data_IF_673306546088
#
_entry.id   IF_673306546088
#
_cell.length_a   1.000
_cell.length_b   1.000
_cell.length_c   1.000
_cell.angle_alpha   90.00
_cell.angle_beta   90.00
_cell.angle_gamma   90.00
#
_symmetry.space_group_name_H-M   'P 1'
#
loop_
_entity.id
_entity.type
_entity.pdbx_description
1 polymer ?
#
# COMPACT_ATOMS: atom_id res chain seq x y z
N UNK A 1 -5.43 23.77 -54.07
CA UNK A 1 -5.32 22.44 -53.82
C UNK A 1 -6.45 22.53 -52.99
N UNK A 2 -7.45 23.35 -51.89
CA UNK A 2 -8.20 22.60 -51.38
C UNK A 2 -9.69 22.40 -52.16
N UNK A 3 -9.95 23.52 -53.35
CA UNK A 3 -11.65 23.05 -54.10
C UNK A 3 -11.32 21.57 -53.99
N UNK A 4 -10.57 20.36 -54.79
CA UNK A 4 -11.21 19.55 -55.39
C UNK A 4 -11.24 18.65 -53.60
N UNK A 5 -10.65 18.57 -52.75
CA UNK A 5 -10.92 17.72 -51.53
C UNK A 5 -12.21 18.19 -50.60
N UNK A 6 -12.81 19.67 -50.65
CA UNK A 6 -13.98 20.05 -50.51
C UNK A 6 -15.13 19.27 -51.61
N UNK A 7 -15.07 18.85 -52.91
CA UNK A 7 -15.84 18.53 -54.40
C UNK A 7 -15.79 17.12 -53.73
N UNK A 8 -14.79 16.28 -53.43
CA UNK A 8 -14.89 14.52 -53.29
C UNK A 8 -15.52 14.37 -52.04
N UNK A 9 -15.20 15.20 -50.80
CA UNK A 9 -16.03 15.50 -49.59
C UNK A 9 -17.47 15.46 -49.84
N UNK A 10 -18.13 16.61 -51.02
CA UNK A 10 -19.02 16.40 -50.82
C UNK A 10 -19.93 15.40 -51.74
N UNK A 11 -19.35 14.79 -52.98
CA UNK A 11 -19.39 13.85 -54.20
C UNK A 11 -19.35 12.50 -52.58
N UNK A 12 -19.14 11.96 -51.97
CA UNK A 12 -19.00 11.42 -51.08
C UNK A 12 -20.29 11.23 -50.11
N UNK A 13 -20.81 12.18 -49.27
CA UNK A 13 -21.42 12.51 -48.66
C UNK A 13 -23.11 12.23 -49.66
N UNK A 14 -22.92 12.42 -50.41
CA UNK A 14 -24.08 12.43 -51.39
C UNK A 14 -24.02 11.37 -51.74
N UNK A 15 -23.30 10.12 -52.22
CA UNK A 15 -22.95 9.19 -52.80
C UNK A 15 -23.53 8.16 -51.98
N UNK A 16 -23.29 8.37 -50.23
CA UNK A 16 -23.56 7.99 -48.81
C UNK A 16 -24.94 8.12 -48.35
N UNK A 17 -25.54 9.20 -48.99
CA UNK A 17 -27.10 9.30 -49.03
C UNK A 17 -27.75 8.31 -49.94
N UNK A 18 -27.52 8.32 -50.89
CA UNK A 18 -28.33 7.55 -51.74
C UNK A 18 -28.69 6.56 -51.40
N UNK A 19 -27.12 5.72 -50.54
CA UNK A 19 -26.91 4.11 -50.26
C UNK A 19 -27.69 3.81 -49.05
N UNK A 20 -28.02 4.81 -48.08
CA UNK A 20 -28.37 4.85 -46.62
C UNK A 20 -30.40 5.33 -46.92
N UNK A 21 -30.44 5.56 -48.43
CA UNK A 21 -31.84 5.91 -48.75
C UNK A 21 -33.20 4.64 -47.99
N UNK A 22 -32.71 3.54 -47.59
CA UNK A 22 -33.69 2.39 -47.10
C UNK A 22 -33.35 1.97 -46.17
N UNK A 23 -32.88 2.32 -45.06
CA UNK A 23 -32.56 2.29 -43.72
C UNK A 23 -33.35 3.03 -42.99
N UNK A 24 -34.00 2.75 -41.51
CA UNK A 24 -34.31 3.47 -40.95
C UNK A 24 -33.69 4.36 -40.04
N UNK A 25 -33.68 5.70 -40.49
CA UNK A 25 -33.18 6.57 -39.65
C UNK A 25 -33.36 6.79 -37.70
N UNK A 26 -32.30 6.89 -37.17
CA UNK A 26 -32.49 7.27 -35.43
C UNK A 26 -33.30 8.13 -35.16
N UNK A 27 -33.24 9.03 -36.31
CA UNK A 27 -34.10 10.44 -35.66
C UNK A 27 -35.26 11.00 -37.11
N UNK A 28 -36.54 10.46 -37.16
CA UNK A 28 -37.36 10.84 -38.14
C UNK A 28 -37.53 12.11 -38.85
N UNK A 29 -37.12 13.16 -37.82
CA UNK A 29 -36.77 14.40 -38.29
C UNK A 29 -35.42 15.51 -38.67
N UNK A 30 -34.97 14.27 -38.75
CA UNK A 30 -33.36 14.88 -39.75
C UNK A 30 -32.90 13.89 -41.08
N UNK A 31 -32.50 14.86 -41.87
CA UNK A 31 -31.71 14.45 -43.15
C UNK A 31 -30.75 13.69 -42.90
N UNK A 32 -30.47 12.46 -43.90
CA UNK A 32 -29.30 11.85 -43.58
C UNK A 32 -28.23 12.78 -43.28
N UNK A 33 -27.85 13.38 -44.52
CA UNK A 33 -26.82 14.47 -44.47
C UNK A 33 -26.47 15.36 -43.96
N UNK A 34 -27.99 15.83 -43.17
CA UNK A 34 -27.67 16.45 -42.05
C UNK A 34 -27.32 16.00 -40.70
N UNK A 35 -27.65 14.68 -40.57
CA UNK A 35 -27.04 13.37 -39.36
C UNK A 35 -25.36 13.36 -39.58
N UNK A 36 -24.68 13.22 -40.56
CA UNK A 36 -23.37 12.84 -41.08
C UNK A 36 -22.82 14.55 -41.07
N UNK A 37 -23.31 15.65 -40.91
CA UNK A 37 -22.60 16.39 -40.80
C UNK A 37 -22.42 16.90 -39.25
N UNK A 38 -23.38 16.68 -38.56
CA UNK A 38 -23.33 16.60 -37.02
C UNK A 38 -22.76 15.80 -36.68
N UNK A 39 -21.85 14.35 -37.43
CA UNK A 39 -21.67 13.56 -36.68
C UNK A 39 -20.21 14.27 -36.08
N UNK A 40 -19.50 14.11 -34.87
CA UNK A 40 -18.75 14.82 -34.34
C UNK A 40 -17.13 14.36 -35.41
N UNK A 41 -16.03 15.27 -36.26
CA UNK A 41 -15.09 14.91 -36.65
C UNK A 41 -13.80 13.91 -36.12
N UNK A 42 -13.17 13.05 -36.67
CA UNK A 42 -12.03 12.52 -36.09
C UNK A 42 -11.23 13.83 -34.76
N UNK A 43 -11.06 14.93 -35.71
CA UNK A 43 -10.29 15.84 -34.70
C UNK A 43 -10.97 16.08 -33.70
N UNK A 44 -12.30 16.37 -33.57
CA UNK A 44 -13.04 16.56 -32.44
C UNK A 44 -13.20 15.46 -31.42
N UNK A 45 -13.53 14.18 -32.07
CA UNK A 45 -13.43 13.27 -31.34
C UNK A 45 -11.72 12.84 -30.10
N UNK A 46 -10.85 13.19 -30.73
CA UNK A 46 -9.79 12.91 -30.60
C UNK A 46 -9.14 14.52 -29.57
N UNK A 47 -9.74 15.79 -29.45
CA UNK A 47 -10.01 16.75 -29.00
C UNK A 47 -10.52 16.45 -27.30
N UNK A 48 -11.52 15.66 -27.69
CA UNK A 48 -12.38 15.19 -26.74
C UNK A 48 -11.86 14.12 -25.61
N UNK A 49 -11.04 13.07 -26.32
CA UNK A 49 -10.34 12.17 -25.99
C UNK A 49 -9.12 12.33 -25.18
N UNK A 50 -8.51 13.94 -25.34
CA UNK A 50 -7.31 14.82 -24.97
C UNK A 50 -7.69 14.84 -23.27
N UNK A 51 -8.97 15.69 -23.82
CA UNK A 51 -9.62 16.95 -22.72
C UNK A 51 -9.99 15.47 -21.45
N UNK A 52 -10.62 14.51 -21.65
CA UNK A 52 -10.85 13.40 -20.78
C UNK A 52 -9.64 12.85 -19.75
N UNK A 53 -8.60 12.59 -20.70
CA UNK A 53 -7.28 12.11 -20.28
C UNK A 53 -6.46 13.41 -19.39
N UNK A 54 -6.77 14.60 -19.76
CA UNK A 54 -6.72 15.95 -18.92
C UNK A 54 -7.21 15.87 -17.58
N UNK A 55 -8.64 15.62 -17.63
CA UNK A 55 -9.97 15.54 -16.56
C UNK A 55 -9.07 14.45 -15.55
N UNK A 56 -8.32 13.23 -16.21
CA UNK A 56 -8.41 12.05 -15.40
C UNK A 56 -6.88 12.12 -14.41
N UNK A 57 -6.21 12.96 -15.48
CA UNK A 57 -4.98 13.34 -14.36
C UNK A 57 -4.89 14.43 -13.59
N UNK A 58 -5.74 15.71 -13.70
CA UNK A 58 -5.99 16.13 -12.84
C UNK A 58 -6.69 16.11 -11.75
N UNK A 59 -7.58 14.54 -11.83
CA UNK A 59 -8.54 14.14 -10.57
C UNK A 59 -7.08 13.36 -10.00
N UNK A 60 -5.75 13.01 -10.48
CA UNK A 60 -5.07 12.13 -9.76
C UNK A 60 -4.01 12.87 -9.14
N UNK A 61 -3.73 14.02 -9.61
CA UNK A 61 -3.10 15.32 -9.32
C UNK A 61 -3.75 15.80 -7.89
N UNK A 62 -4.83 15.64 -7.97
CA UNK A 62 -5.91 16.46 -6.62
C UNK A 62 -5.64 15.81 -5.63
N UNK A 63 -6.43 14.52 -5.88
CA UNK A 63 -5.74 13.31 -5.00
C UNK A 63 -4.91 12.95 -4.24
N UNK A 64 -3.73 13.09 -5.05
CA UNK A 64 -2.08 13.10 -4.23
C UNK A 64 -1.84 14.48 -3.73
N UNK A 65 -2.82 15.61 -3.88
CA UNK A 65 -2.26 17.01 -3.07
C UNK A 65 -3.12 16.44 -1.61
N UNK A 66 -4.20 16.37 -2.31
CA UNK A 66 -4.91 15.78 -1.32
C UNK A 66 -4.39 15.39 0.14
N UNK A 67 -3.56 13.92 -0.59
CA UNK A 67 -3.22 12.91 0.47
C UNK A 67 -1.66 14.17 1.21
N UNK A 68 -0.97 14.16 0.41
CA UNK A 68 0.15 15.21 0.99
C UNK A 68 -0.49 16.14 2.34
N UNK A 69 -1.50 17.04 1.85
CA UNK A 69 -2.22 17.90 3.09
C UNK A 69 -2.57 16.90 3.68
N UNK A 70 -3.13 16.06 3.87
CA UNK A 70 -3.31 15.16 5.06
C UNK A 70 -1.87 15.03 5.70
N UNK A 71 -1.21 14.37 5.00
CA UNK A 71 0.79 14.48 5.32
C UNK A 71 1.08 15.07 6.42
N UNK A 72 0.74 16.17 5.67
CA UNK A 72 1.55 17.00 6.68
C UNK A 72 0.56 18.08 7.82
N UNK A 73 -0.72 17.65 7.54
CA UNK A 73 -1.16 18.20 9.10
C UNK A 73 -1.23 16.94 10.14
N UNK A 74 -0.67 15.66 9.93
CA UNK A 74 -0.59 14.59 10.62
C UNK A 74 0.79 14.89 11.19
N UNK A 75 2.28 15.38 10.67
CA UNK A 75 3.29 15.58 10.85
C UNK A 75 3.34 16.71 11.65
N UNK A 76 2.46 18.04 11.59
CA UNK A 76 2.29 19.03 12.23
C UNK A 76 1.61 18.86 13.63
N UNK A 77 0.64 17.65 13.37
CA UNK A 77 -0.17 17.36 15.00
C UNK A 77 1.09 16.83 15.66
N UNK A 78 1.80 15.76 14.93
CA UNK A 78 3.24 14.38 15.67
C UNK A 78 4.23 16.15 16.52
N UNK A 79 4.16 17.06 15.44
CA UNK A 79 5.21 17.75 16.07
C UNK A 79 4.66 18.64 17.36
N UNK A 80 3.18 19.36 17.64
CA UNK A 80 2.28 19.78 18.33
C UNK A 80 2.65 18.86 19.65
N UNK A 81 2.19 17.77 19.36
CA UNK A 81 2.13 16.33 20.66
C UNK A 81 3.61 16.37 21.22
N UNK A 82 4.26 16.58 20.52
CA UNK A 82 6.19 16.36 20.94
C UNK A 82 6.67 17.72 22.13
N UNK A 83 5.77 18.62 21.09
CA UNK A 83 6.15 19.91 21.77
C UNK A 83 5.61 20.37 23.19
N UNK A 84 4.43 19.34 23.28
CA UNK A 84 3.28 19.48 24.89
C UNK A 84 4.10 18.36 25.62
N UNK A 85 4.64 17.51 25.11
CA UNK A 85 5.14 16.65 26.07
C UNK A 85 6.82 16.96 26.75
N UNK A 86 7.22 18.52 26.32
CA UNK A 86 8.00 19.01 27.00
C UNK A 86 7.34 20.23 27.65
N UNK A 87 6.40 20.62 27.73
CA UNK A 87 5.85 21.23 28.72
C UNK A 87 4.59 21.39 29.94
N UNK A 88 4.88 19.57 30.27
CA UNK A 88 4.66 19.52 31.71
C UNK A 88 5.45 20.23 32.87
N UNK A 89 4.19 20.78 33.29
CA UNK A 89 5.34 21.88 34.32
C UNK A 89 5.95 21.11 35.28
N UNK A 90 7.49 21.41 34.99
CA UNK A 90 8.13 20.69 35.94
C UNK A 90 8.07 21.51 37.35
N UNK A 91 6.63 21.39 37.97
CA UNK A 91 6.05 20.96 39.40
C UNK A 91 7.01 19.59 39.99
N UNK A 92 8.30 19.91 39.90
CA UNK A 92 8.94 19.23 40.98
C UNK A 92 8.68 18.03 41.32
N UNK A 93 8.74 16.79 40.98
CA UNK A 93 8.59 15.47 42.18
C UNK A 93 9.24 15.59 43.19
N UNK A 94 10.43 17.14 43.02
CA UNK A 94 11.03 17.35 44.41
C UNK A 94 10.03 18.12 45.36
N UNK A 95 9.14 18.68 44.98
CA UNK A 95 8.34 19.38 46.09
C UNK A 95 7.20 18.57 46.37
N UNK A 96 6.79 17.44 45.97
CA UNK A 96 5.83 16.42 46.13
C UNK A 96 6.76 15.45 47.44
N UNK A 97 7.95 15.19 46.87
CA UNK A 97 8.43 14.32 47.85
C UNK A 97 8.90 15.22 49.12
N UNK A 98 9.48 16.76 48.73
CA UNK A 98 9.48 17.25 49.87
C UNK A 98 8.48 17.74 51.14
N UNK A 99 7.21 18.20 50.33
CA UNK A 99 5.97 17.76 51.17
C UNK A 99 6.05 16.27 51.95
N UNK A 100 5.88 14.92 51.19
CA UNK A 100 5.78 13.89 51.99
C UNK A 100 6.68 13.98 53.08
N UNK A 101 8.02 14.40 53.32
CA UNK A 101 8.97 14.08 54.16
C UNK A 101 8.36 15.22 55.53
N UNK A 102 8.26 16.44 54.97
CA UNK A 102 7.72 17.24 56.22
C UNK A 102 6.61 16.51 56.86
N UNK A 103 5.46 16.33 56.25
CA UNK A 103 4.29 15.45 56.72
C UNK A 103 5.28 13.99 58.05
N UNK A 104 6.17 13.29 57.87
CA UNK A 104 6.37 12.01 58.35
C UNK A 104 6.90 12.76 59.71
N UNK A 105 8.03 13.56 59.44
CA UNK A 105 8.38 14.19 60.81
C UNK A 105 7.76 15.39 61.59
N UNK A 106 6.40 16.04 60.87
CA UNK A 106 5.26 16.00 62.14
C UNK A 106 4.89 14.60 63.23
N UNK A 107 4.52 13.74 62.13
CA UNK A 107 3.82 12.84 63.16
C UNK A 107 4.93 11.69 64.05
N UNK A 108 6.09 11.65 63.54
CA UNK A 108 6.97 11.37 64.53
C UNK A 108 7.20 12.33 65.73
N UNK A 109 6.92 13.79 66.15
CA UNK A 109 6.93 14.50 67.03
C UNK A 109 5.70 14.57 67.70
N UNK A 110 4.37 13.73 66.74
CA UNK A 110 3.37 13.77 67.72
C UNK A 110 3.50 12.17 69.19
N UNK A 111 4.28 11.21 68.41
CA UNK A 111 3.90 9.80 68.98
C UNK A 111 5.20 10.19 70.49
N UNK A 112 6.17 10.95 70.81
CA UNK A 112 7.00 11.31 71.50
C UNK A 112 6.51 12.05 72.64
N UNK A 113 5.47 12.78 72.36
CA UNK A 113 4.51 13.28 73.10
C UNK A 113 3.11 12.10 74.38
N UNK A 114 2.89 11.62 73.98
CA UNK A 114 2.10 10.56 74.07
C UNK A 114 2.66 9.73 75.07
N UNK A 115 4.31 9.11 74.51
CA UNK A 115 5.20 8.45 75.54
C UNK A 115 5.31 8.93 77.07
N UNK A 116 5.19 10.41 77.11
CA UNK A 116 5.20 11.08 78.50
C UNK A 116 4.16 11.14 79.29
N UNK A 117 3.31 10.56 79.08
CA UNK A 117 2.20 11.14 80.38
C UNK A 117 1.91 9.54 81.24
N UNK A 118 2.42 8.63 81.05
CA UNK A 118 1.66 7.54 82.18
C UNK A 118 2.33 6.90 83.40
N UNK A 119 3.06 7.89 83.86
CA UNK A 119 3.46 7.19 84.85
C UNK A 119 3.20 8.09 86.81
N UNK A 120 2.03 7.30 87.39
CA UNK A 120 1.81 8.25 88.90
C UNK A 120 0.98 7.06 89.49
N UNK A 121 1.07 6.00 89.63
CA UNK A 121 0.48 5.35 90.98
C UNK A 121 0.61 5.58 92.45
N UNK A 122 -0.56 5.25 93.91
CA UNK A 122 -0.19 5.02 94.71
C UNK A 122 -1.19 4.73 95.44
N UNK A 123 -0.75 3.01 96.34
CA UNK A 123 -1.68 3.00 97.16
C UNK A 123 -1.40 2.80 98.30
N UNK A 124 -1.74 3.13 99.88
CA UNK A 124 -2.03 2.65 101.22
C UNK A 124 -2.91 2.60 102.17
N UNK A 125 -3.17 1.07 102.48
CA UNK A 125 -3.47 0.44 103.32
C UNK A 125 -3.52 1.12 104.82
N UNK A 126 -4.55 1.26 105.74
CA UNK A 126 -4.08 0.24 107.07
C UNK A 126 -5.59 0.03 108.16
N UNK A 127 -5.27 -1.26 108.86
CA UNK A 127 -5.77 -1.82 109.64
C UNK A 127 -5.83 -1.21 111.65
N UNK A 128 -6.81 -1.33 112.30
CA UNK A 128 -6.89 -1.35 113.58
C UNK A 128 -7.92 -1.80 114.54
N UNK A 129 -7.29 -2.87 115.84
CA UNK A 129 -8.25 -3.41 116.44
C UNK A 129 -8.43 -3.24 117.56
N UNK A 130 -9.03 -3.10 118.69
CA UNK A 130 -9.17 -3.25 120.69
C UNK A 130 -10.58 -3.92 120.83
N UNK A 131 -10.95 -4.39 121.81
CA UNK A 131 -10.14 -5.11 122.83
C UNK A 131 -11.21 -5.64 123.99
N UNK A 132 -10.60 -6.91 124.40
CA UNK A 132 -11.79 -7.90 125.53
C UNK A 132 -11.92 -7.06 126.72
N UNK A 133 -13.24 -7.91 127.03
CA UNK A 133 -13.40 -7.74 128.60
C UNK A 133 -14.41 -9.01 128.60
N UNK A 134 -14.28 -10.65 129.07
CA UNK A 134 -15.37 -11.47 129.60
C UNK A 134 -15.80 -11.56 131.02
N UNK A 135 -17.09 -12.33 130.73
CA UNK A 135 -17.90 -11.78 132.00
C UNK A 135 -18.33 -13.42 132.91
N UNK A 136 -20.02 -13.21 133.70
CA UNK A 136 -19.73 -13.93 134.66
C UNK A 136 -20.87 -15.13 134.32
N UNK A 137 -21.41 -16.24 134.90
CA UNK A 137 -22.22 -17.01 134.86
C UNK A 137 -23.45 -16.78 134.53
N UNK A 138 -24.25 -16.15 134.57
CA UNK A 138 -25.19 -15.85 133.60
C UNK A 138 -24.96 -15.50 132.22
N UNK A 139 -24.10 -15.34 132.33
CA UNK A 139 -23.52 -14.86 130.33
C UNK A 139 -22.86 -16.70 129.74
N UNK A 140 -23.10 -17.95 130.89
CA UNK A 140 -22.86 -19.01 130.09
C UNK A 140 -24.05 -19.60 129.31
N UNK A 141 -25.38 -19.18 129.59
CA UNK A 141 -26.50 -19.16 129.05
C UNK A 141 -26.72 -18.43 127.89
N UNK A 142 -26.64 -17.29 128.20
CA UNK A 142 -26.42 -16.53 126.79
C UNK A 142 -25.48 -16.06 125.93
N UNK A 143 -23.88 -16.91 126.50
CA UNK A 143 -23.31 -17.67 125.53
C UNK A 143 -23.58 -18.74 124.67
N UNK A 144 -24.55 -19.64 125.29
CA UNK A 144 -25.00 -20.78 125.18
C UNK A 144 -26.11 -20.00 123.46
N UNK A 145 -26.98 -19.50 124.27
CA UNK A 145 -28.04 -18.81 122.99
C UNK A 145 -27.26 -17.95 122.26
N UNK A 146 -26.55 -17.42 122.26
CA UNK A 146 -25.59 -16.11 121.50
C UNK A 146 -24.47 -17.76 120.60
N UNK A 147 -24.12 -19.26 121.12
CA UNK A 147 -24.05 -19.65 120.23
C UNK A 147 -24.72 -20.62 118.70
N UNK A 148 -26.17 -20.52 119.51
CA UNK A 148 -26.92 -20.62 118.33
C UNK A 148 -27.21 -20.06 117.78
N UNK A 149 -27.24 -18.79 118.00
CA UNK A 149 -27.61 -18.01 116.70
C UNK A 149 -26.22 -17.43 116.20
N UNK A 150 -25.09 -17.94 116.57
CA UNK A 150 -23.80 -17.75 116.13
C UNK A 150 -24.16 -19.10 114.91
N UNK A 151 -23.94 -20.06 115.40
CA UNK A 151 -24.48 -20.77 114.45
C UNK A 151 -25.29 -20.92 113.46
N UNK A 152 -26.36 -20.34 113.54
CA UNK A 152 -27.43 -19.97 112.47
C UNK A 152 -27.08 -18.73 111.79
N UNK A 153 -26.23 -17.76 112.12
CA UNK A 153 -25.67 -16.96 111.52
C UNK A 153 -24.49 -16.93 110.83
N UNK A 154 -23.81 -18.41 111.25
CA UNK A 154 -22.57 -19.01 110.12
C UNK A 154 -23.24 -19.48 109.11
N UNK A 155 -24.22 -20.11 109.53
CA UNK A 155 -25.31 -21.32 108.17
C UNK A 155 -25.66 -19.71 107.35
N UNK A 156 -26.18 -19.21 107.77
CA UNK A 156 -26.64 -17.80 107.03
C UNK A 156 -25.22 -16.77 106.19
N UNK A 157 -24.08 -17.28 106.48
CA UNK A 157 -23.24 -16.59 106.20
C UNK A 157 -22.39 -17.08 104.91
N UNK A 158 -22.62 -18.82 105.50
CA UNK A 158 -22.43 -19.80 104.31
C UNK A 158 -22.93 -20.15 103.00
N UNK A 159 -24.54 -19.50 103.48
CA UNK A 159 -24.94 -19.64 102.54
C UNK A 159 -24.99 -18.43 101.20
N UNK A 160 -24.54 -17.42 102.62
CA UNK A 160 -24.47 -16.15 101.41
C UNK A 160 -22.92 -16.54 100.43
N UNK A 161 -22.12 -17.02 101.54
CA UNK A 161 -20.63 -17.34 100.69
C UNK A 161 -20.92 -18.10 99.06
N UNK A 162 -21.46 -19.02 99.67
CA UNK A 162 -22.21 -20.46 98.47
C UNK A 162 -22.78 -19.31 97.27
N UNK A 163 -23.34 -19.01 97.62
CA UNK A 163 -24.30 -17.59 96.47
C UNK A 163 -23.59 -16.75 96.19
N UNK A 164 -22.51 -16.39 96.53
CA UNK A 164 -21.08 -15.64 96.24
C UNK A 164 -20.35 -16.47 95.31
N UNK A 165 -20.09 -17.66 95.39
CA UNK A 165 -19.16 -18.47 94.94
C UNK A 165 -20.05 -18.72 93.41
N UNK A 166 -21.29 -19.44 94.05
CA UNK A 166 -21.96 -19.25 92.57
C UNK A 166 -22.18 -18.23 91.04
N UNK A 167 -22.41 -17.21 92.09
CA UNK A 167 -22.22 -15.73 91.01
C UNK A 167 -20.74 -15.43 89.97
N UNK A 168 -20.02 -15.70 91.28
CA UNK A 168 -18.28 -15.50 91.02
C UNK A 168 -17.66 -16.76 89.45
N UNK A 169 -18.59 -17.70 89.80
CA UNK A 169 -18.45 -19.22 88.58
C UNK A 169 -19.49 -18.68 87.56
N UNK A 170 -20.67 -18.61 88.03
CA UNK A 170 -21.21 -17.94 86.43
C UNK A 170 -20.47 -16.51 86.00
N UNK A 171 -19.97 -15.49 86.33
CA UNK A 171 -19.29 -14.67 85.58
C UNK A 171 -17.91 -15.20 85.08
N UNK A 172 -17.59 -16.43 85.80
CA UNK A 172 -16.55 -16.89 85.26
C UNK A 172 -16.53 -17.47 83.74
N UNK A 173 -17.74 -18.26 83.64
CA UNK A 173 -18.02 -19.04 83.03
C UNK A 173 -18.56 -18.07 81.88
N UNK A 174 -19.06 -16.84 81.99
CA UNK A 174 -20.12 -16.07 80.89
C UNK A 174 -18.72 -15.21 80.10
N UNK A 175 -17.39 -15.26 81.05
CA UNK A 175 -16.02 -14.57 80.53
C UNK A 175 -15.43 -15.32 79.40
N UNK A 176 -15.70 -16.73 79.98
CA UNK A 176 -14.50 -17.60 79.09
C UNK A 176 -16.05 -18.21 78.30
N UNK A 177 -17.22 -17.85 77.61
CA UNK A 177 -17.87 -17.79 76.69
C UNK A 177 -17.82 -16.27 75.73
N UNK A 178 -17.78 -15.43 76.32
CA UNK A 178 -17.21 -14.04 75.46
C UNK A 178 -15.86 -14.47 75.04
N UNK A 179 -14.70 -14.53 75.87
CA UNK A 179 -13.41 -14.80 74.80
C UNK A 179 -13.65 -15.93 73.96
N UNK A 180 -14.32 -17.04 74.12
CA UNK A 180 -14.59 -18.29 72.58
C UNK A 180 -15.05 -17.02 71.86
N UNK A 181 -15.81 -16.53 72.01
CA UNK A 181 -16.67 -15.75 70.68
C UNK A 181 -16.15 -14.72 70.29
N UNK A 182 -15.38 -14.04 70.77
CA UNK A 182 -14.35 -13.15 70.47
C UNK A 182 -13.19 -13.92 69.51
N UNK A 183 -12.62 -14.83 70.12
CA UNK A 183 -11.91 -15.77 69.36
C UNK A 183 -12.26 -16.12 67.71
N UNK A 184 -13.76 -16.78 68.12
CA UNK A 184 -14.12 -17.05 67.04
C UNK A 184 -14.41 -16.04 65.53
N UNK A 185 -14.19 -14.79 66.29
CA UNK A 185 -14.97 -13.70 65.51
C UNK A 185 -13.91 -13.07 65.07
N UNK A 186 -12.59 -13.70 65.49
CA UNK A 186 -11.22 -13.15 64.80
C UNK A 186 -10.66 -13.79 64.04
N UNK A 187 -11.14 -15.12 64.12
CA UNK A 187 -10.58 -16.53 62.83
C UNK A 187 -11.41 -16.18 62.04
N UNK A 188 -12.51 -15.83 61.69
CA UNK A 188 -13.94 -15.26 61.20
C UNK A 188 -13.22 -14.10 60.39
N UNK A 189 -12.85 -13.03 60.74
CA UNK A 189 -12.04 -12.13 60.48
C UNK A 189 -10.79 -12.38 59.33
N UNK A 190 -9.76 -13.23 60.56
CA UNK A 190 -8.92 -13.58 59.40
C UNK A 190 -9.09 -14.23 57.89
N UNK A 191 -9.91 -15.28 58.44
CA UNK A 191 -10.12 -16.12 57.19
C UNK A 191 -10.69 -15.13 55.60
N UNK A 192 -11.83 -14.26 56.32
CA UNK A 192 -11.99 -13.18 55.11
C UNK A 192 -10.97 -12.29 55.01
N UNK A 193 -10.18 -11.92 55.14
CA UNK A 193 -8.89 -11.59 55.18
C UNK A 193 -8.28 -11.84 54.08
N UNK A 194 -7.92 -13.14 54.44
CA UNK A 194 -7.15 -14.37 53.91
C UNK A 194 -7.91 -14.59 52.13
N UNK A 195 -8.98 -14.79 52.48
CA UNK A 195 -9.80 -14.89 51.06
C UNK A 195 -9.54 -13.45 49.82
N UNK A 196 -9.64 -12.57 50.71
CA UNK A 196 -10.03 -11.48 49.99
C UNK A 196 -8.58 -11.49 49.55
N UNK A 197 -7.57 -11.49 49.93
CA UNK A 197 -6.13 -11.29 49.70
C UNK A 197 -6.02 -12.59 48.44
N UNK A 198 -6.42 -14.05 48.49
CA UNK A 198 -6.51 -14.80 47.26
C UNK A 198 -6.77 -14.33 46.36
N UNK A 199 -8.40 -13.70 46.32
CA UNK A 199 -9.13 -13.54 45.16
C UNK A 199 -8.15 -11.85 44.66
N UNK A 200 -7.49 -11.30 45.03
CA UNK A 200 -6.80 -10.60 44.83
C UNK A 200 -5.56 -10.92 43.79
N UNK A 201 -4.74 -11.75 44.24
CA UNK A 201 -3.52 -12.64 43.86
C UNK A 201 -4.35 -13.56 42.15
N UNK A 202 -5.65 -14.07 42.33
CA UNK A 202 -5.75 -14.61 41.47
C UNK A 202 -6.33 -13.81 40.05
N UNK A 203 -6.78 -12.23 40.66
CA UNK A 203 -7.12 -11.07 39.66
C UNK A 203 -5.94 -10.82 38.68
N UNK A 204 -4.56 -10.47 40.19
CA UNK A 204 -3.50 -9.96 39.31
C UNK A 204 -3.07 -11.30 38.28
N UNK A 205 -2.80 -12.18 38.98
CA UNK A 205 -2.81 -13.45 37.63
C UNK A 205 -3.41 -13.43 36.58
N UNK A 206 -4.74 -12.93 36.38
CA UNK A 206 -5.86 -13.43 35.65
C UNK A 206 -5.46 -11.72 35.03
N UNK A 207 -5.16 -10.71 35.01
CA UNK A 207 -4.71 -9.77 34.70
C UNK A 207 -2.96 -9.94 34.04
N UNK A 208 -2.23 -10.54 34.83
CA UNK A 208 -0.81 -10.68 33.95
C UNK A 208 -1.14 -11.67 32.90
N UNK A 209 -2.05 -12.64 32.95
CA UNK A 209 -1.97 -13.95 31.56
C UNK A 209 -2.93 -13.09 30.41
N UNK A 210 -3.78 -12.25 31.07
CA UNK A 210 -4.26 -11.38 29.63
C UNK A 210 -3.37 -10.53 29.24
N UNK A 211 -2.69 -9.85 30.12
CA UNK A 211 -1.26 -8.65 29.12
C UNK A 211 -0.23 -9.87 28.50
N UNK A 212 0.18 -10.68 28.81
CA UNK A 212 0.94 -12.18 27.81
C UNK A 212 0.20 -12.33 26.64
N UNK A 213 -1.27 -12.67 27.11
CA UNK A 213 -1.71 -12.81 25.42
C UNK A 213 -1.96 -11.99 24.74
N UNK A 214 -1.96 -10.38 24.90
CA UNK A 214 -1.95 -9.59 24.37
C UNK A 214 -0.68 -8.93 23.76
N UNK A 215 0.29 -9.49 23.95
CA UNK A 215 1.62 -9.37 24.48
C UNK A 215 1.79 -10.28 22.77
N UNK A 216 1.39 -11.39 23.14
CA UNK A 216 1.48 -12.34 22.06
C UNK A 216 1.00 -12.11 20.75
N UNK A 217 -0.43 -11.99 20.75
CA UNK A 217 -1.34 -11.10 19.68
C UNK A 217 -0.43 -9.95 18.90
N UNK A 218 0.06 -9.09 19.38
CA UNK A 218 0.73 -8.13 19.15
C UNK A 218 2.24 -8.51 18.39
N UNK A 219 3.06 -9.52 19.20
CA UNK A 219 3.64 -10.29 18.07
C UNK A 219 3.77 -10.83 17.11
N UNK A 220 2.70 -11.38 16.79
CA UNK A 220 1.89 -12.33 15.83
C UNK A 220 1.84 -11.22 14.59
N UNK A 221 0.61 -10.03 14.93
CA UNK A 221 0.46 -9.30 14.18
C UNK A 221 1.38 -8.31 13.71
N UNK A 222 2.93 -8.12 14.38
CA UNK A 222 3.51 -7.45 14.00
C UNK A 222 4.60 -8.78 13.22
N UNK A 223 4.46 -10.08 13.27
CA UNK A 223 5.44 -10.46 12.18
C UNK A 223 4.29 -11.23 10.64
N UNK A 224 2.73 -10.40 10.71
CA UNK A 224 2.44 -10.21 9.85
C UNK A 224 2.87 -9.48 9.25
N UNK A 225 2.93 -8.31 9.76
CA UNK A 225 3.32 -6.80 8.96
C UNK A 225 4.50 -7.12 7.76
N UNK A 226 5.42 -7.45 8.76
CA UNK A 226 6.33 -8.06 8.39
C UNK A 226 6.39 -8.82 7.34
N UNK A 227 6.10 -10.23 7.35
CA UNK A 227 5.88 -10.64 6.12
C UNK A 227 5.39 -9.95 4.63
N UNK A 228 3.85 -8.95 4.95
CA UNK A 228 3.10 -8.43 4.07
C UNK A 228 4.24 -7.60 3.08
N UNK A 229 5.18 -6.67 3.81
CA UNK A 229 5.82 -6.23 3.30
C UNK A 229 7.06 -6.48 2.75
N UNK A 230 7.08 -7.94 2.93
CA UNK A 230 8.62 -8.81 2.61
C UNK A 230 7.95 -9.06 0.99
N UNK A 231 7.04 -9.61 0.99
CA UNK A 231 6.01 -10.22 -0.37
C UNK A 231 6.25 -9.01 -1.05
N UNK A 232 5.76 -7.65 -0.89
CA UNK A 232 5.32 -6.51 -1.32
C UNK A 232 6.86 -6.44 -2.21
N UNK A 233 7.71 -6.01 -1.50
CA UNK A 233 9.22 -5.89 -2.06
C UNK A 233 9.30 -6.68 -2.94
N UNK A 234 9.54 -7.83 -2.33
CA UNK A 234 10.08 -9.11 -3.43
C UNK A 234 8.96 -9.29 -5.40
N UNK A 235 7.32 -8.78 -4.83
CA UNK A 235 6.83 -8.70 -5.76
C UNK A 235 6.93 -7.64 -6.67
N UNK A 236 7.22 -6.56 -6.13
CA UNK A 236 8.34 -5.00 -6.79
C UNK A 236 9.60 -5.79 -7.84
N UNK A 237 10.16 -6.50 -6.86
CA UNK A 237 11.59 -6.57 -7.66
C UNK A 237 11.05 -7.70 -8.86
N UNK A 238 9.87 -8.69 -8.54
CA UNK A 238 9.81 -8.96 -9.84
C UNK A 238 8.86 -8.35 -11.04
N UNK A 239 7.96 -7.77 -10.88
CA UNK A 239 7.56 -6.05 -11.63
C UNK A 239 8.87 -5.48 -12.46
N UNK A 240 9.73 -5.31 -11.63
CA UNK A 240 11.15 -4.73 -12.30
C UNK A 240 11.74 -6.03 -13.23
N UNK A 241 12.31 -6.64 -12.82
CA UNK A 241 12.76 -7.83 -13.82
C UNK A 241 11.82 -8.03 -15.12
N UNK A 242 10.37 -8.31 -15.00
CA UNK A 242 9.67 -8.84 -16.39
C UNK A 242 10.00 -7.36 -16.87
N UNK A 243 9.55 -5.78 -16.41
CA UNK A 243 9.82 -4.86 -17.13
C UNK A 243 11.01 -4.30 -17.50
N UNK A 244 12.00 -4.92 -17.28
CA UNK A 244 13.98 -4.93 -18.03
C UNK A 244 13.62 -6.09 -19.03
N UNK A 245 12.82 -7.27 -18.97
CA UNK A 245 13.09 -8.33 -19.95
C UNK A 245 11.76 -7.44 -21.16
N UNK A 246 10.95 -6.97 -20.75
CA UNK A 246 10.27 -6.50 -21.83
C UNK A 246 10.74 -4.90 -22.41
N UNK A 247 11.56 -4.57 -21.86
CA UNK A 247 12.91 -2.99 -22.37
C UNK A 247 13.61 -3.95 -23.04
N UNK A 248 14.51 -4.83 -22.83
CA UNK A 248 15.18 -5.93 -23.23
C UNK A 248 14.54 -6.37 -25.06
N UNK A 249 13.60 -6.98 -24.79
CA UNK A 249 13.15 -7.77 -25.91
C UNK A 249 12.45 -6.17 -26.85
N UNK A 250 11.99 -5.36 -26.64
CA UNK A 250 11.61 -4.51 -27.28
C UNK A 250 12.85 -3.51 -28.13
N UNK A 251 14.21 -3.69 -27.48
CA UNK A 251 15.12 -3.24 -28.38
C UNK A 251 15.63 -3.99 -28.92
N UNK A 252 15.83 -5.40 -28.82
CA UNK A 252 15.64 -6.58 -29.99
C UNK A 252 14.85 -6.23 -30.81
N UNK A 253 13.69 -6.11 -31.06
CA UNK A 253 12.98 -6.33 -31.92
C UNK A 253 13.06 -4.86 -33.09
N UNK A 254 13.66 -3.81 -32.34
CA UNK A 254 14.06 -2.22 -32.93
C UNK A 254 15.34 -2.84 -33.75
N UNK A 255 16.07 -3.77 -33.12
CA UNK A 255 17.43 -3.69 -33.95
C UNK A 255 17.27 -4.30 -35.15
N UNK A 256 16.50 -5.37 -34.96
CA UNK A 256 16.00 -6.42 -35.77
C UNK A 256 15.20 -5.75 -37.07
N UNK A 257 14.00 -4.58 -36.65
CA UNK A 257 13.63 -4.15 -37.98
C UNK A 257 14.34 -2.90 -38.69
N UNK A 258 15.50 -2.24 -38.05
CA UNK A 258 16.61 -1.40 -38.63
C UNK A 258 17.65 -2.46 -39.21
N UNK A 259 17.83 -3.99 -38.54
CA UNK A 259 18.71 -4.66 -39.42
C UNK A 259 18.08 -5.04 -41.07
N UNK A 260 16.66 -5.25 -40.76
CA UNK A 260 15.81 -5.63 -42.43
C UNK A 260 15.63 -4.58 -42.95
N UNK A 261 15.81 -3.26 -42.76
CA UNK A 261 15.57 -1.87 -43.31
C UNK A 261 16.86 -1.53 -44.22
N UNK A 262 18.06 -2.11 -43.32
CA UNK A 262 19.27 -1.79 -44.12
C UNK A 262 19.58 -3.06 -45.19
N UNK A 263 18.99 -4.18 -45.06
CA UNK A 263 18.69 -5.13 -45.80
C UNK A 263 17.92 -5.04 -47.20
N UNK A 264 16.91 -4.03 -46.81
CA UNK A 264 16.09 -3.78 -47.65
C UNK A 264 16.71 -2.82 -48.71
N UNK A 265 17.02 -1.46 -47.91
CA UNK A 265 17.84 -0.73 -48.62
C UNK A 265 19.08 -1.07 -49.92
N UNK A 266 20.08 -1.91 -49.05
CA UNK A 266 21.09 -2.41 -49.98
C UNK A 266 20.67 -3.32 -51.17
N UNK A 267 19.32 -4.45 -51.22
CA UNK A 267 18.60 -4.87 -51.66
C UNK A 267 18.21 -4.36 -52.96
N UNK A 268 17.56 -2.86 -52.70
CA UNK A 268 17.30 -2.28 -53.56
C UNK A 268 18.32 -1.52 -54.27
N UNK A 269 18.86 -0.98 -53.80
CA UNK A 269 20.27 -0.21 -54.46
C UNK A 269 21.12 -1.78 -55.41
N UNK A 270 21.18 -2.94 -54.69
CA UNK A 270 21.88 -3.94 -55.82
C UNK A 270 20.77 -4.20 -57.26
N UNK A 271 19.43 -4.21 -56.96
CA UNK A 271 18.63 -4.03 -58.29
C UNK A 271 18.33 -3.44 -59.35
N UNK A 272 19.15 -1.48 -58.60
CA UNK A 272 18.56 -0.59 -59.36
C UNK A 272 20.05 -0.52 -60.20
N UNK A 273 21.55 -1.14 -59.20
CA UNK A 273 22.82 -1.32 -60.28
C UNK A 273 22.49 -2.36 -61.04
N UNK A 274 21.96 -3.43 -61.09
CA UNK A 274 21.80 -4.35 -62.25
C UNK A 274 20.54 -3.43 -63.26
N UNK A 275 19.39 -3.08 -62.86
CA UNK A 275 19.18 -2.52 -63.79
C UNK A 275 19.53 -1.87 -65.08
N UNK A 276 20.39 -0.93 -63.97
CA UNK A 276 21.15 0.14 -64.89
C UNK A 276 22.27 -0.45 -65.66
N UNK A 277 22.83 -1.43 -65.58
CA UNK A 277 23.86 -2.23 -66.25
C UNK A 277 23.29 -2.96 -67.38
N UNK A 278 22.46 -3.43 -67.25
CA UNK A 278 21.46 -4.19 -68.12
C UNK A 278 20.81 -2.90 -69.30
N UNK A 279 20.79 -2.02 -68.64
CA UNK A 279 20.18 -1.16 -69.66
C UNK A 279 21.31 -0.55 -70.80
N UNK A 280 22.41 -0.28 -69.98
CA UNK A 280 23.48 0.25 -70.63
C UNK A 280 23.88 -0.73 -71.74
N UNK A 281 24.05 -2.07 -71.50
CA UNK A 281 24.27 -3.71 -72.08
C UNK A 281 23.27 -3.22 -73.28
N UNK A 282 22.00 -3.16 -73.39
CA UNK A 282 21.06 -3.23 -74.33
C UNK A 282 21.10 -1.78 -75.28
N UNK A 283 21.64 -1.08 -74.67
CA UNK A 283 22.08 0.60 -75.51
C UNK A 283 23.33 0.07 -76.25
N UNK A 284 24.61 -0.47 -75.54
CA UNK A 284 25.57 -0.98 -76.24
C UNK A 284 25.66 -1.88 -77.21
N UNK A 285 24.36 -3.17 -77.27
CA UNK A 285 24.34 -3.75 -78.49
C UNK A 285 23.25 -2.75 -79.47
N UNK A 286 22.42 -2.11 -78.93
CA UNK A 286 21.30 -1.54 -80.02
C UNK A 286 22.55 -0.77 -81.21
N UNK A 287 23.96 0.27 -80.24
CA UNK A 287 24.66 1.16 -80.87
C UNK A 287 25.47 0.25 -81.66
N UNK A 288 25.92 -1.42 -81.47
CA UNK A 288 26.44 -2.22 -82.72
C UNK A 288 26.00 -2.78 -83.57
N UNK A 289 24.65 -3.11 -83.15
CA UNK A 289 23.47 -3.49 -84.38
C UNK A 289 23.46 -2.22 -85.81
N UNK A 290 22.92 -1.33 -84.89
CA UNK A 290 23.26 0.22 -86.13
C UNK A 290 24.29 0.30 -86.47
N UNK A 291 25.50 0.18 -86.05
CA UNK A 291 26.98 0.41 -86.56
C UNK A 291 27.24 -0.95 -87.30
N UNK A 292 26.63 -1.74 -87.56
CA UNK A 292 26.48 -2.91 -88.51
C UNK A 292 25.82 -2.61 -89.28
N UNK A 293 23.96 -2.49 -89.22
CA UNK A 293 23.38 -2.10 -90.13
C UNK A 293 24.28 -0.74 -91.30
N UNK A 294 24.73 -0.06 -90.81
CA UNK A 294 25.60 1.34 -91.01
C UNK A 294 26.65 0.41 -92.06
N UNK A 295 27.62 -0.61 -91.83
CA UNK A 295 28.44 -0.91 -92.57
C UNK A 295 27.88 -1.80 -93.68
N UNK A 296 26.61 -2.59 -93.37
CA UNK A 296 26.06 -3.36 -94.59
C UNK A 296 25.74 -2.49 -95.67
N UNK A 297 25.08 -1.93 -94.62
CA UNK A 297 24.51 -0.52 -96.01
C UNK A 297 25.01 0.29 -96.90
N UNK A 298 26.47 0.91 -96.62
CA UNK A 298 27.50 0.94 -97.36
C UNK A 298 28.01 0.24 -98.11
N UNK A 299 27.84 -1.53 -97.79
CA UNK A 299 28.98 -2.31 -98.65
C UNK A 299 27.85 -2.18 -99.90
N UNK A 300 26.52 -2.55 -99.62
CA UNK A 300 25.31 -2.43 -100.50
C UNK A 300 25.33 -1.38 -101.75
N UNK A 301 25.65 -0.09 -100.85
CA UNK A 301 25.59 1.12 -101.67
C UNK A 301 26.95 0.80 -102.70
N UNK A 302 28.08 0.56 -102.61
CA UNK A 302 29.46 0.28 -103.29
C UNK A 302 29.42 -0.79 -103.90
N UNK A 303 28.83 -1.93 -103.97
CA UNK A 303 28.41 -3.01 -104.75
C UNK A 303 27.31 -2.98 -105.58
N UNK A 304 26.26 -2.02 -105.29
CA UNK A 304 25.50 -1.26 -106.36
C UNK A 304 26.07 -0.01 -107.20
N UNK A 305 26.85 1.13 -106.11
CA UNK A 305 27.65 1.76 -107.47
C UNK A 305 28.48 1.45 -108.18
N UNK A 306 29.41 0.10 -107.60
CA UNK A 306 30.22 -0.84 -109.04
C UNK A 306 29.87 -1.43 -110.30
N UNK A 307 28.42 -2.33 -109.94
CA UNK A 307 27.83 -3.12 -110.34
C UNK A 307 27.01 -1.52 -111.89
N UNK A 308 26.68 -0.49 -111.15
CA UNK A 308 26.34 0.66 -112.49
C UNK A 308 27.34 0.78 -112.92
N UNK A 309 28.59 0.86 -112.82
CA UNK A 309 29.69 1.48 -113.10
C UNK A 309 30.36 0.90 -114.26
N UNK A 310 29.85 -0.81 -114.22
CA UNK A 310 30.34 -1.79 -115.29
C UNK A 310 29.17 -1.85 -116.13
N UNK A 311 28.26 -0.67 -116.42
CA UNK A 311 27.58 -0.55 -117.51
C UNK A 311 28.25 0.55 -118.35
N UNK A 312 28.30 0.17 -119.81
CA UNK A 312 29.66 0.80 -121.16
C UNK A 312 28.22 1.22 -121.91
N UNK A 313 28.33 2.53 -122.34
CA UNK A 313 27.09 3.10 -123.48
C UNK A 313 28.25 2.30 -124.71
N UNK A 314 27.73 1.66 -125.57
CA UNK A 314 27.85 1.04 -127.01
C UNK A 314 26.89 1.49 -128.13
N UNK A 315 27.31 1.19 -129.49
CA UNK A 315 27.03 1.78 -130.35
C UNK A 315 26.69 0.46 -131.37
N UNK A 316 25.99 -0.27 -132.01
CA UNK A 316 26.00 -0.91 -133.03
C UNK A 316 26.23 -0.37 -134.74
N UNK A 317 26.17 -1.17 -135.30
CA UNK A 317 26.83 -0.86 -136.77
C UNK A 317 25.69 -0.23 -137.58
N UNK A 318 24.39 -0.12 -136.90
CA UNK A 318 23.25 0.62 -137.60
C UNK A 318 23.50 2.21 -136.53
N UNK A 319 23.80 2.53 -135.74
CA UNK A 319 23.96 3.36 -135.23
C UNK A 319 23.04 4.13 -134.39
N UNK A 320 22.71 2.47 -133.51
CA UNK A 320 21.02 2.12 -132.16
C UNK A 320 22.33 2.37 -130.94
N UNK A 321 21.94 3.07 -129.97
CA UNK A 321 22.84 2.94 -129.08
C UNK A 321 21.68 1.83 -128.30
N UNK A 322 22.79 0.94 -127.42
CA UNK A 322 22.66 0.09 -126.53
C UNK A 322 23.92 0.08 -124.98
N UNK A 323 23.05 -0.63 -123.76
CA UNK A 323 24.42 -0.58 -122.89
C UNK A 323 24.73 -2.28 -122.76
N UNK A 324 26.07 -2.35 -122.87
CA UNK A 324 26.66 -3.65 -122.64
C UNK A 324 27.08 -3.70 -121.00
N UNK A 325 26.87 -4.71 -120.19
CA UNK A 325 27.71 -4.49 -118.77
C UNK A 325 28.69 -6.21 -118.77
N UNK A 326 30.01 -4.77 -118.93
CA UNK A 326 31.37 -5.54 -118.62
C UNK A 326 31.79 -6.62 -117.98
N UNK A 327 30.87 -6.71 -116.63
CA UNK A 327 31.43 -7.86 -115.47
C UNK A 327 30.08 -8.97 -116.06
N UNK A 328 28.94 -9.21 -116.14
CA UNK A 328 27.93 -9.91 -116.60
C UNK A 328 28.05 -10.63 -118.13
N UNK A 329 28.76 -9.52 -118.97
CA UNK A 329 28.95 -10.38 -120.57
C UNK A 329 27.45 -9.51 -121.14
N UNK A 330 26.35 -8.84 -120.34
CA UNK A 330 25.09 -8.89 -120.82
C UNK A 330 24.59 -7.34 -121.60
N UNK A 331 24.13 -7.96 -122.63
CA UNK A 331 23.66 -6.29 -123.44
C UNK A 331 21.86 -6.26 -123.61
N UNK A 332 21.89 -4.79 -123.21
CA UNK A 332 20.05 -4.96 -123.15
C UNK A 332 20.16 -3.07 -123.92
N UNK A 333 19.31 -3.17 -124.45
CA UNK A 333 18.70 -1.22 -125.38
C UNK A 333 18.47 -0.61 -124.15
N UNK A 334 17.16 -1.00 -122.94
CA UNK A 334 16.66 0.21 -122.45
C UNK A 334 18.30 0.70 -121.64
N UNK A 335 18.06 1.98 -120.99
CA UNK A 335 19.22 1.65 -119.60
C UNK A 335 19.08 1.07 -118.45
N UNK A 336 20.08 0.61 -118.04
CA UNK A 336 20.45 0.49 -117.16
C UNK A 336 19.66 1.09 -115.41
N UNK A 337 18.48 0.60 -115.25
CA UNK A 337 17.92 1.20 -114.22
C UNK A 337 18.82 2.07 -113.51
N UNK A 338 18.16 3.57 -113.39
CA UNK A 338 18.82 4.85 -112.82
C UNK A 338 17.95 4.49 -111.64
N UNK A 339 18.49 4.50 -110.59
CA UNK A 339 17.38 4.99 -109.03
C UNK A 339 17.19 6.49 -108.93
#
# INVERSE_FOLDING_TARGET
>A
MCADVESLRSHLVESLGVLCSGRQHPDPQQTFSEWIKSLPTLETLERERRYQQEQRQRQILEQQYQREAIRRRERDECTLMSANDYNVPEESELSVQQQKHEQILRMQAEIRRLEQGDLNEDPKLKVNAKGEQGPSKKEKLAIQERQRLQQLEDQRREGRELERMRREDLYYVERILEAKAKAKEEQEKREKSGALQKNALEEQQKHIARMRLLYAEKRIADRETLAMRAEDLLSRQMRFREAEKLKEELQNEWHERKVMQTEEHDSRSRWMLWDRMMAKQQEAELKQQRAEARRLKRQQLRQEKEARAAWIECWDENGNRYFYNSITGISQWEAPPTS
#
